data_IF_434888589530
#
_entry.id   IF_434888589530
#
_cell.length_a   1.000
_cell.length_b   1.000
_cell.length_c   1.000
_cell.angle_alpha   90.00
_cell.angle_beta   90.00
_cell.angle_gamma   90.00
#
_symmetry.space_group_name_H-M   'P 1'
#
loop_
_entity.id
_entity.type
_entity.pdbx_description
1 polymer ?
#
# COMPACT_ATOMS: atom_id res chain seq x y z
N UNK A 1 -26.53 4.53 -21.28
CA UNK A 1 -28.48 5.13 -19.86
C UNK A 1 -28.46 3.84 -19.63
N UNK A 2 -28.62 3.62 -18.15
CA UNK A 2 -29.29 2.51 -17.08
C UNK A 2 -30.51 3.13 -17.27
N UNK A 3 -31.39 2.46 -17.55
CA UNK A 3 -33.11 2.18 -17.23
C UNK A 3 -33.36 2.09 -16.17
N UNK A 4 -34.62 2.71 -15.48
CA UNK A 4 -35.06 2.68 -14.41
C UNK A 4 -35.36 0.65 -13.75
N UNK A 5 -35.46 0.13 -14.82
CA UNK A 5 -36.12 -1.54 -14.69
C UNK A 5 -34.91 -2.24 -14.80
N UNK A 6 -34.32 -1.58 -14.92
CA UNK A 6 -32.07 -2.36 -15.31
C UNK A 6 -31.55 -1.66 -13.83
N UNK A 7 -31.86 -1.19 -12.81
CA UNK A 7 -31.13 -1.14 -11.53
C UNK A 7 -31.86 -2.30 -10.81
N UNK A 8 -30.68 -2.20 -9.73
CA UNK A 8 -31.50 -3.40 -8.51
C UNK A 8 -32.76 -2.52 -8.00
N UNK A 9 -33.29 -3.49 -6.65
CA UNK A 9 -34.07 -2.99 -5.84
C UNK A 9 -33.63 -1.89 -5.03
N UNK A 10 -33.09 -2.35 -4.54
CA UNK A 10 -32.27 -0.96 -3.39
C UNK A 10 -32.09 0.25 -4.28
N UNK A 11 -31.44 0.08 -5.29
CA UNK A 11 -31.15 1.72 -6.64
C UNK A 11 -32.71 2.00 -6.72
N UNK A 12 -33.23 1.51 -7.01
CA UNK A 12 -34.78 1.77 -7.49
C UNK A 12 -35.66 2.65 -6.11
N UNK A 13 -35.43 2.15 -4.97
CA UNK A 13 -35.74 2.75 -3.94
C UNK A 13 -34.96 3.67 -3.66
N UNK A 14 -33.82 4.09 -3.43
CA UNK A 14 -33.25 5.25 -3.44
C UNK A 14 -31.53 5.33 -4.22
N UNK A 15 -31.79 5.85 -5.20
CA UNK A 15 -30.62 6.23 -6.29
C UNK A 15 -29.95 6.99 -5.51
N UNK A 16 -29.91 8.30 -4.60
CA UNK A 16 -28.68 9.01 -4.37
C UNK A 16 -28.08 8.13 -3.39
N UNK A 17 -28.86 7.42 -2.44
CA UNK A 17 -28.07 6.41 -1.35
C UNK A 17 -26.90 5.28 -2.18
N UNK A 18 -27.36 4.69 -3.02
CA UNK A 18 -26.93 3.63 -3.66
C UNK A 18 -25.90 4.20 -4.79
N UNK A 19 -26.30 5.23 -5.71
CA UNK A 19 -24.96 5.41 -6.31
C UNK A 19 -24.83 7.02 -5.52
N UNK A 20 -23.23 7.05 -5.71
CA UNK A 20 -22.85 8.27 -5.55
C UNK A 20 -21.84 9.15 -6.71
N UNK A 21 -21.83 10.23 -6.80
CA UNK A 21 -21.38 10.71 -8.08
C UNK A 21 -19.64 10.15 -7.48
N UNK A 22 -19.07 10.18 -8.66
CA UNK A 22 -17.59 10.44 -8.39
C UNK A 22 -17.22 8.37 -8.45
N UNK A 23 -17.97 7.70 -7.78
CA UNK A 23 -17.74 6.33 -7.62
C UNK A 23 -18.07 5.62 -8.95
N UNK A 24 -16.88 4.76 -9.45
CA UNK A 24 -16.73 4.09 -10.47
C UNK A 24 -17.91 2.47 -10.47
N UNK A 25 -18.77 2.34 -11.30
CA UNK A 25 -19.68 0.94 -11.10
C UNK A 25 -19.74 -0.10 -11.91
N UNK A 26 -19.80 -1.37 -11.73
CA UNK A 26 -19.24 -2.35 -13.09
C UNK A 26 -20.82 -2.53 -13.41
N UNK A 27 -20.98 -1.86 -14.89
CA UNK A 27 -22.48 -2.25 -15.36
C UNK A 27 -22.11 -3.62 -16.51
N UNK A 28 -23.55 -3.82 -17.02
CA UNK A 28 -23.58 -5.18 -18.06
C UNK A 28 -24.24 -4.16 -19.54
N UNK A 29 -23.31 -3.92 -20.56
CA UNK A 29 -23.77 -3.76 -21.71
C UNK A 29 -25.05 -4.82 -22.45
N UNK A 30 -26.62 -4.06 -23.06
CA UNK A 30 -27.43 -4.84 -22.88
C UNK A 30 -27.53 -4.59 -24.50
N UNK A 31 -27.33 -3.50 -25.26
CA UNK A 31 -27.74 -3.11 -26.02
C UNK A 31 -26.63 -1.71 -26.89
N UNK A 32 -26.38 -1.93 -28.31
CA UNK A 32 -25.50 -0.36 -28.54
C UNK A 32 -26.50 -0.42 -29.86
N UNK A 33 -26.61 0.80 -29.77
CA UNK A 33 -27.41 1.54 -31.19
C UNK A 33 -26.26 2.01 -31.95
N UNK A 34 -25.59 1.96 -32.50
CA UNK A 34 -24.43 2.24 -33.74
C UNK A 34 -25.04 3.43 -34.27
N UNK A 35 -26.36 3.67 -34.81
CA UNK A 35 -26.87 4.89 -35.81
C UNK A 35 -27.12 6.15 -34.84
N UNK A 36 -27.62 6.20 -33.59
CA UNK A 36 -27.61 7.28 -33.11
C UNK A 36 -26.59 7.19 -31.45
N UNK A 37 -25.21 6.18 -31.41
CA UNK A 37 -24.46 6.03 -30.21
C UNK A 37 -25.39 5.59 -29.05
N UNK A 38 -26.28 5.54 -28.85
CA UNK A 38 -26.65 4.91 -27.44
C UNK A 38 -26.46 3.80 -27.13
N UNK A 39 -26.45 3.71 -26.19
CA UNK A 39 -25.80 2.50 -25.16
C UNK A 39 -26.66 2.12 -23.78
N UNK A 40 -27.51 0.93 -24.27
CA UNK A 40 -28.27 0.76 -22.93
C UNK A 40 -27.73 -0.17 -22.16
N UNK A 41 -27.16 -0.15 -20.92
CA UNK A 41 -26.84 -0.76 -19.79
C UNK A 41 -27.69 -1.08 -18.88
N UNK A 42 -26.96 -2.16 -17.75
CA UNK A 42 -27.94 -3.02 -16.75
C UNK A 42 -27.04 -3.17 -15.76
N UNK A 43 -27.18 -2.50 -14.43
CA UNK A 43 -26.68 -3.32 -12.98
C UNK A 43 -27.26 -4.53 -12.73
N UNK A 44 -28.78 -4.58 -12.66
CA UNK A 44 -29.55 -5.45 -11.97
C UNK A 44 -28.45 -6.88 -12.76
N UNK A 45 -28.58 -7.27 -13.98
CA UNK A 45 -27.70 -8.18 -14.26
C UNK A 45 -26.14 -8.55 -14.33
N UNK A 46 -25.50 -7.96 -13.71
CA UNK A 46 -24.52 -8.43 -13.01
C UNK A 46 -24.48 -9.35 -11.84
N UNK A 47 -23.48 -10.05 -12.45
CA UNK A 47 -23.24 -11.10 -10.92
C UNK A 47 -22.03 -10.56 -10.28
N UNK A 48 -22.22 -11.13 -8.76
CA UNK A 48 -21.12 -10.96 -7.71
C UNK A 48 -19.65 -10.88 -8.34
N UNK A 49 -19.53 -12.55 -9.08
CA UNK A 49 -18.26 -13.28 -9.32
C UNK A 49 -17.86 -12.31 -10.32
N UNK A 50 -18.67 -11.88 -10.98
CA UNK A 50 -17.86 -11.02 -12.41
C UNK A 50 -17.44 -9.30 -12.59
N UNK A 51 -17.78 -8.76 -11.05
CA UNK A 51 -17.95 -7.96 -10.75
C UNK A 51 -15.96 -7.54 -10.32
N UNK A 52 -15.91 -8.56 -9.30
CA UNK A 52 -14.25 -8.42 -9.41
C UNK A 52 -12.99 -8.75 -10.46
N UNK A 53 -13.80 -9.32 -11.55
CA UNK A 53 -12.81 -9.88 -12.76
C UNK A 53 -12.94 -8.11 -13.96
N UNK A 54 -14.23 -7.74 -13.72
CA UNK A 54 -14.40 -6.75 -14.71
C UNK A 54 -13.77 -5.64 -14.06
N UNK A 55 -13.29 -5.14 -12.89
CA UNK A 55 -12.85 -4.02 -12.07
C UNK A 55 -11.20 -4.30 -11.99
N UNK A 56 -10.63 -5.72 -12.12
CA UNK A 56 -9.28 -5.90 -12.55
C UNK A 56 -9.10 -5.59 -14.08
N UNK A 57 -9.51 -5.86 -14.97
CA UNK A 57 -9.68 -5.34 -16.08
C UNK A 57 -9.59 -4.23 -15.98
N UNK A 58 -10.49 -3.53 -15.84
CA UNK A 58 -10.22 -2.16 -15.68
C UNK A 58 -9.46 -1.41 -15.03
N UNK A 59 -8.70 -2.09 -13.82
CA UNK A 59 -7.10 -1.36 -13.40
C UNK A 59 -6.27 -1.84 -14.48
N UNK A 60 -6.16 -2.82 -14.75
CA UNK A 60 -5.23 -2.82 -16.17
C UNK A 60 -5.37 -2.48 -17.49
N UNK A 61 -6.50 -2.15 -17.75
CA UNK A 61 -6.85 -1.22 -19.06
C UNK A 61 -6.56 0.54 -18.62
N UNK A 62 -6.58 0.92 -17.24
CA UNK A 62 -6.36 2.02 -17.05
C UNK A 62 -4.99 2.32 -16.98
N UNK A 63 -4.35 1.57 -16.73
CA UNK A 63 -2.71 1.65 -16.03
C UNK A 63 -2.11 1.47 -17.86
N UNK A 64 -2.83 1.07 -18.68
CA UNK A 64 -2.59 0.62 -19.95
C UNK A 64 -2.70 2.22 -20.60
N UNK A 65 -3.26 3.12 -20.46
CA UNK A 65 -3.70 4.29 -20.59
C UNK A 65 -2.91 5.32 -20.44
N UNK A 66 -2.39 4.95 -19.38
CA UNK A 66 -2.07 6.44 -18.42
C UNK A 66 -0.27 6.00 -18.67
N UNK A 67 -0.01 4.76 -19.42
CA UNK A 67 1.38 4.86 -20.16
C UNK A 67 1.44 5.49 -21.41
N UNK A 68 0.34 5.48 -22.05
CA UNK A 68 -0.04 6.11 -23.04
C UNK A 68 -0.46 7.88 -23.40
N UNK A 69 -0.94 8.06 -22.47
CA UNK A 69 -0.88 9.58 -21.80
C UNK A 69 0.33 10.07 -22.22
N UNK A 70 1.23 9.35 -21.07
CA UNK A 70 2.37 10.08 -20.58
C UNK A 70 3.56 9.73 -21.98
N UNK A 71 3.10 9.44 -22.90
CA UNK A 71 3.93 9.07 -24.11
C UNK A 71 3.59 10.50 -24.78
N UNK A 72 1.81 10.48 -24.93
CA UNK A 72 1.57 11.67 -26.21
C UNK A 72 1.75 12.75 -25.15
N UNK A 73 1.61 13.04 -24.29
CA UNK A 73 2.30 14.39 -22.91
C UNK A 73 3.65 14.63 -23.44
N UNK A 74 4.63 13.99 -23.77
CA UNK A 74 6.17 13.85 -23.93
C UNK A 74 6.55 14.28 -25.33
N UNK A 75 5.56 13.84 -26.11
CA UNK A 75 5.61 13.98 -27.48
C UNK A 75 3.71 14.34 -28.24
N UNK A 76 3.94 15.91 -28.50
CA UNK A 76 2.62 16.37 -28.91
C UNK A 76 2.24 16.18 -30.35
N UNK A 77 3.54 15.58 -31.23
CA UNK A 77 3.12 14.89 -32.51
C UNK A 77 2.07 14.01 -32.62
N UNK A 78 1.58 12.95 -31.78
CA UNK A 78 1.15 11.65 -31.53
C UNK A 78 -0.34 12.41 -31.11
N UNK A 79 -1.58 11.69 -31.46
CA UNK A 79 -2.63 11.18 -30.98
C UNK A 79 -2.48 10.09 -30.21
N UNK A 80 -3.62 10.13 -29.28
CA UNK A 80 -3.84 9.04 -28.34
C UNK A 80 -4.49 7.69 -29.30
N UNK A 81 -5.48 7.61 -30.27
CA UNK A 81 -6.06 7.14 -31.13
C UNK A 81 -5.55 6.56 -31.92
N UNK A 82 -4.44 7.01 -32.38
CA UNK A 82 -3.19 6.32 -33.44
C UNK A 82 -2.29 5.57 -32.52
N UNK A 83 -1.80 5.86 -31.07
CA UNK A 83 -1.00 4.54 -30.66
C UNK A 83 -1.66 3.65 -30.26
N UNK A 84 -3.72 3.82 -29.89
CA UNK A 84 -4.45 2.37 -29.91
C UNK A 84 -4.32 1.81 -30.41
N UNK A 85 -4.47 2.34 -31.76
CA UNK A 85 -5.04 1.49 -33.69
C UNK A 85 -3.73 1.29 -33.72
N UNK A 86 -2.56 1.42 -33.66
CA UNK A 86 -1.34 1.23 -34.11
C UNK A 86 -0.48 0.10 -33.30
N UNK A 87 -0.56 0.36 -31.56
CA UNK A 87 -0.03 -0.37 -30.52
C UNK A 87 -1.29 -1.07 -30.10
N UNK A 88 -2.13 -0.89 -29.31
CA UNK A 88 -3.21 -1.51 -28.50
C UNK A 88 -3.87 -2.68 -28.66
N UNK A 89 -4.39 -2.18 -29.75
CA UNK A 89 -5.43 -2.95 -30.64
C UNK A 89 -5.08 -4.62 -31.11
N UNK A 90 -3.74 -4.44 -32.09
CA UNK A 90 -3.08 -5.41 -32.54
C UNK A 90 -2.42 -6.46 -31.15
N UNK A 91 -2.04 -5.57 -30.14
CA UNK A 91 -1.69 -6.36 -28.86
C UNK A 91 -2.69 -7.05 -28.45
N UNK A 92 -3.71 -6.82 -28.23
CA UNK A 92 -4.86 -7.19 -27.36
C UNK A 92 -5.84 -8.75 -28.00
N UNK A 93 -5.09 -8.32 -29.69
CA UNK A 93 -5.43 -9.40 -30.33
C UNK A 93 -4.75 -10.48 -30.20
N UNK A 94 -3.51 -10.34 -30.71
CA UNK A 94 -2.18 -11.36 -30.07
C UNK A 94 -2.39 -11.70 -28.37
N UNK A 95 -2.29 -11.26 -27.97
CA UNK A 95 -2.70 -11.32 -25.93
C UNK A 95 -4.15 -11.29 -25.20
N UNK A 96 -4.27 -11.79 -24.85
CA UNK A 96 -5.68 -11.79 -24.40
C UNK A 96 -6.02 -10.32 -23.53
N UNK A 97 -4.95 -9.53 -23.24
CA UNK A 97 -5.16 -8.17 -23.19
C UNK A 97 -3.74 -7.59 -23.34
N UNK A 98 -4.05 -6.36 -23.71
CA UNK A 98 -2.89 -5.12 -23.49
C UNK A 98 -1.52 -4.98 -22.70
N UNK A 99 -2.28 -5.53 -21.60
CA UNK A 99 -1.43 -5.34 -19.86
C UNK A 99 -0.51 -6.58 -20.15
N UNK A 100 -1.15 -7.93 -20.74
CA UNK A 100 -0.34 -9.24 -20.18
C UNK A 100 1.18 -8.94 -21.65
N UNK A 101 0.38 -8.37 -22.67
CA UNK A 101 1.53 -8.06 -23.62
C UNK A 101 2.83 -6.92 -23.31
N UNK A 102 2.92 -5.82 -22.08
CA UNK A 102 3.37 -5.13 -21.82
C UNK A 102 3.97 -5.63 -20.58
N UNK A 103 3.39 -6.44 -19.81
CA UNK A 103 4.41 -7.44 -18.84
C UNK A 103 5.24 -8.30 -19.40
N UNK A 104 4.66 -9.07 -20.69
CA UNK A 104 5.62 -10.02 -21.41
C UNK A 104 6.98 -9.21 -22.21
N UNK A 105 6.56 -7.78 -22.36
CA UNK A 105 7.71 -7.30 -23.10
C UNK A 105 8.57 -6.50 -22.20
N UNK A 106 8.69 -6.48 -20.82
CA UNK A 106 9.38 -6.61 -19.87
C UNK A 106 10.94 -7.44 -19.76
N UNK A 107 10.25 -8.59 -20.26
CA UNK A 107 11.13 -9.96 -20.60
C UNK A 107 11.78 -10.08 -21.83
N UNK A 108 10.72 -10.07 -22.63
CA UNK A 108 11.10 -10.12 -24.26
C UNK A 108 10.94 -8.61 -25.18
N UNK A 109 11.77 -8.11 -25.53
CA UNK A 109 12.12 -6.61 -26.35
C UNK A 109 11.30 -7.35 -27.77
N UNK A 110 11.35 -8.39 -28.15
CA UNK A 110 10.69 -8.29 -29.22
C UNK A 110 9.06 -8.17 -29.62
N UNK A 111 8.24 -8.05 -28.66
CA UNK A 111 6.92 -8.04 -28.55
C UNK A 111 6.76 -6.20 -29.19
N UNK A 112 7.75 -5.68 -28.85
CA UNK A 112 7.33 -3.90 -29.13
C UNK A 112 8.29 -3.90 -30.50
N UNK A 113 9.03 -4.47 -30.81
CA UNK A 113 9.60 -4.10 -32.25
C UNK A 113 8.61 -5.02 -33.37
N UNK A 114 7.55 -4.97 -32.82
CA UNK A 114 6.43 -5.48 -33.82
C UNK A 114 5.62 -4.68 -34.60
N UNK A 115 5.79 -3.78 -34.08
CA UNK A 115 4.87 -2.26 -33.82
C UNK A 115 5.69 -1.28 -35.30
N UNK A 116 4.49 -1.14 -36.13
CA UNK A 116 4.57 0.64 -37.01
C UNK A 116 4.86 1.96 -36.45
N UNK A 117 5.85 1.84 -35.77
CA UNK A 117 5.62 2.99 -34.73
C UNK A 117 7.26 3.39 -34.21
N UNK A 118 7.81 4.87 -34.23
CA UNK A 118 8.96 5.30 -35.08
C UNK A 118 9.85 4.65 -33.62
N UNK A 119 10.94 4.52 -33.96
CA UNK A 119 11.99 3.43 -33.04
C UNK A 119 11.88 4.65 -31.44
N UNK A 120 11.59 6.09 -31.16
CA UNK A 120 11.98 6.85 -30.40
C UNK A 120 10.73 6.93 -29.47
N UNK A 121 9.61 6.30 -29.92
CA UNK A 121 8.33 5.86 -29.38
C UNK A 121 8.58 4.45 -28.85
N UNK A 122 8.93 3.77 -29.05
CA UNK A 122 8.98 2.84 -28.35
C UNK A 122 10.17 2.46 -28.12
N UNK A 123 11.52 3.25 -27.69
CA UNK A 123 12.36 3.45 -26.37
C UNK A 123 11.48 3.97 -25.33
N UNK A 124 10.89 5.41 -25.84
CA UNK A 124 10.05 5.76 -24.59
C UNK A 124 8.76 5.30 -24.02
N UNK A 125 7.91 4.26 -24.45
CA UNK A 125 6.97 2.90 -24.26
C UNK A 125 7.81 2.30 -23.56
N UNK A 126 8.83 1.51 -23.54
CA UNK A 126 10.24 0.43 -23.01
C UNK A 126 10.37 1.09 -21.92
N UNK A 127 10.78 2.28 -21.24
CA UNK A 127 11.38 2.97 -20.43
C UNK A 127 10.01 3.19 -19.19
N UNK A 128 8.76 3.72 -20.02
CA UNK A 128 7.35 3.69 -19.17
C UNK A 128 6.89 2.38 -18.78
N UNK A 129 6.93 1.80 -19.51
CA UNK A 129 6.67 0.04 -19.25
C UNK A 129 6.93 -0.29 -18.05
N UNK A 130 9.10 0.14 -18.08
CA UNK A 130 9.25 -0.71 -17.36
C UNK A 130 9.16 0.25 -15.56
N UNK A 131 8.78 1.57 -15.92
CA UNK A 131 8.92 2.23 -14.84
C UNK A 131 7.65 2.00 -13.99
N UNK A 132 6.26 1.46 -14.54
CA UNK A 132 5.19 1.34 -14.08
C UNK A 132 4.62 -0.17 -13.62
N UNK A 133 5.19 -1.00 -14.65
CA UNK A 133 4.87 -2.47 -14.84
C UNK A 133 6.37 -3.31 -14.23
N UNK A 134 7.27 -3.13 -14.41
CA UNK A 134 8.60 -3.42 -13.10
C UNK A 134 8.07 -3.89 -11.79
N UNK A 135 8.54 -5.40 -11.75
CA UNK A 135 8.23 -5.48 -10.37
C UNK A 135 8.69 -4.98 -9.45
N UNK A 136 8.07 -4.02 -8.47
CA UNK A 136 8.53 -3.25 -7.56
C UNK A 136 9.60 -3.80 -6.20
N UNK A 137 10.59 -3.46 -6.03
CA UNK A 137 11.84 -4.36 -5.30
C UNK A 137 10.49 -4.51 -3.90
N UNK A 138 10.71 -5.07 -3.34
CA UNK A 138 10.13 -5.83 -1.59
C UNK A 138 11.00 -5.31 -1.30
N UNK A 139 11.33 -4.56 0.02
CA UNK A 139 11.88 -4.68 1.29
C UNK A 139 11.34 -5.77 2.20
N UNK A 140 12.23 -6.78 2.81
CA UNK A 140 12.01 -7.12 3.79
C UNK A 140 12.78 -6.76 4.94
N UNK A 141 12.14 -6.50 5.95
CA UNK A 141 13.11 -6.61 7.57
C UNK A 141 12.56 -7.28 8.61
N UNK A 142 13.52 -8.14 9.02
CA UNK A 142 13.61 -8.34 10.31
C UNK A 142 14.18 -7.85 11.71
N UNK A 143 13.61 -7.84 12.66
CA UNK A 143 14.37 -6.96 14.01
C UNK A 143 14.82 -8.70 15.30
N UNK A 144 16.25 -8.26 15.02
CA UNK A 144 16.36 -9.58 16.46
C UNK A 144 17.15 -8.51 17.63
N UNK A 145 17.36 -9.48 18.60
CA UNK A 145 18.12 -8.87 19.58
C UNK A 145 19.34 -9.61 19.99
N UNK A 146 20.23 -9.36 20.02
CA UNK A 146 21.55 -9.47 19.94
C UNK A 146 21.98 -8.94 21.78
N UNK A 147 22.58 -10.06 22.47
CA UNK A 147 23.07 -9.56 24.16
C UNK A 147 24.40 -10.61 23.98
N UNK A 148 25.73 -10.25 24.36
CA UNK A 148 26.75 -10.68 24.34
C UNK A 148 27.54 -9.83 25.84
N UNK A 149 27.37 -10.97 27.11
CA UNK A 149 27.95 -10.27 28.34
C UNK A 149 29.67 -10.29 28.15
N UNK A 150 30.46 -10.69 26.94
CA UNK A 150 31.85 -11.31 27.40
C UNK A 150 32.79 -9.60 27.01
N UNK A 151 33.90 -9.95 27.34
CA UNK A 151 34.33 -8.64 27.50
C UNK A 151 35.01 -8.78 25.70
N UNK A 152 34.56 -9.66 24.95
CA UNK A 152 34.88 -9.17 23.00
C UNK A 152 33.28 -9.23 22.73
N UNK A 153 32.42 -8.97 23.61
CA UNK A 153 30.91 -9.04 22.34
C UNK A 153 30.60 -8.15 21.61
N UNK A 154 31.23 -6.81 21.56
CA UNK A 154 31.00 -5.99 20.09
C UNK A 154 31.38 -6.80 19.11
N UNK A 155 32.56 -7.55 19.22
CA UNK A 155 33.39 -8.27 18.37
C UNK A 155 32.42 -9.48 17.33
N UNK A 156 31.86 -10.03 18.68
CA UNK A 156 31.04 -11.25 18.72
C UNK A 156 29.68 -10.81 17.92
N UNK A 157 29.20 -9.66 17.86
CA UNK A 157 28.40 -9.31 17.24
C UNK A 157 28.65 -8.71 16.14
N UNK A 158 29.70 -8.17 15.64
CA UNK A 158 29.60 -7.62 14.33
C UNK A 158 30.07 -9.14 13.37
N UNK A 159 30.94 -9.99 13.93
CA UNK A 159 31.14 -11.24 13.28
C UNK A 159 30.04 -12.18 13.28
N UNK A 160 29.10 -11.78 13.95
CA UNK A 160 27.73 -12.51 13.90
C UNK A 160 26.89 -12.05 12.43
N UNK A 161 26.91 -10.43 12.32
CA UNK A 161 26.16 -9.69 11.34
C UNK A 161 26.83 -10.12 9.78
N UNK A 162 28.11 -10.00 9.89
CA UNK A 162 29.04 -10.21 8.69
C UNK A 162 28.68 -11.39 8.71
N UNK A 163 28.49 -12.47 8.91
CA UNK A 163 28.36 -13.86 8.82
C UNK A 163 27.11 -14.03 7.87
N UNK A 164 25.71 -13.19 8.39
CA UNK A 164 24.30 -12.77 7.94
C UNK A 164 24.62 -12.17 6.62
N UNK A 165 24.80 -11.30 6.62
CA UNK A 165 25.56 -10.62 5.32
C UNK A 165 26.04 -11.71 4.19
N UNK A 166 27.29 -11.94 4.51
CA UNK A 166 27.75 -13.58 3.80
C UNK A 166 26.88 -14.35 3.14
N UNK A 167 25.51 -14.59 3.12
CA UNK A 167 24.30 -14.98 3.02
C UNK A 167 24.06 -14.41 1.67
N UNK A 168 24.19 -13.54 1.63
CA UNK A 168 23.23 -12.98 0.52
C UNK A 168 23.41 -13.18 -1.09
N UNK A 169 22.56 -13.67 -1.71
CA UNK A 169 22.31 -14.58 -2.80
C UNK A 169 21.17 -13.82 -3.98
N UNK A 170 21.65 -14.36 -5.21
CA UNK A 170 20.95 -14.05 -6.32
C UNK A 170 20.09 -12.52 -5.99
N UNK A 171 20.54 -11.46 -6.15
CA UNK A 171 20.32 -10.52 -6.62
C UNK A 171 19.49 -9.63 -5.05
N UNK A 172 19.56 -10.54 -4.16
CA UNK A 172 18.78 -10.31 -2.75
C UNK A 172 20.35 -9.79 -1.90
N UNK A 173 20.25 -8.50 -1.97
CA UNK A 173 21.65 -8.16 -0.64
C UNK A 173 21.03 -8.23 0.85
N UNK A 174 21.58 -8.71 1.49
CA UNK A 174 21.14 -8.64 3.04
C UNK A 174 22.15 -7.74 3.76
N UNK A 175 21.58 -6.47 4.47
CA UNK A 175 22.54 -5.58 5.08
C UNK A 175 22.03 -5.84 6.60
N UNK A 176 22.61 -5.17 7.74
CA UNK A 176 22.21 -5.15 8.94
C UNK A 176 22.78 -3.77 9.76
N UNK A 177 21.69 -3.30 9.86
CA UNK A 177 21.42 -2.15 10.61
C UNK A 177 21.36 -2.05 11.82
N UNK A 178 21.48 -1.18 12.99
CA UNK A 178 21.78 -1.09 14.65
C UNK A 178 20.33 0.10 14.81
N UNK A 179 19.00 -0.63 15.26
CA UNK A 179 18.21 0.15 15.29
C UNK A 179 18.25 1.30 16.80
N UNK A 180 18.93 0.45 17.68
CA UNK A 180 19.66 1.04 19.13
C UNK A 180 19.89 -0.51 20.02
N UNK A 181 21.02 -0.67 20.67
CA UNK A 181 21.60 -1.74 21.35
C UNK A 181 20.20 -1.98 22.16
N UNK A 182 19.92 -3.51 22.73
CA UNK A 182 20.27 -4.45 22.33
C UNK A 182 19.79 -5.17 20.40
N UNK A 183 18.70 -4.11 19.58
CA UNK A 183 18.16 -4.75 18.83
C UNK A 183 18.82 -4.04 17.66
N UNK A 184 18.88 -4.76 16.65
CA UNK A 184 19.66 -5.01 15.42
C UNK A 184 18.32 -5.24 14.12
N UNK A 185 18.02 -4.83 13.34
CA UNK A 185 17.96 -4.76 12.12
C UNK A 185 18.29 -5.39 10.29
N UNK A 186 17.82 -6.25 10.62
CA UNK A 186 18.46 -6.95 9.12
C UNK A 186 17.13 -6.89 7.90
N UNK A 187 17.84 -6.32 6.66
CA UNK A 187 16.89 -5.72 5.41
C UNK A 187 17.51 -6.68 4.90
N UNK A 188 16.13 -6.81 3.71
CA UNK A 188 16.42 -7.45 2.24
C UNK A 188 15.82 -6.72 1.31
N UNK A 189 16.68 -6.25 0.32
CA UNK A 189 15.84 -5.80 -1.13
C UNK A 189 15.79 -6.80 -1.63
N UNK A 190 14.62 -7.11 -2.49
CA UNK A 190 14.31 -8.85 -3.66
C UNK A 190 13.12 -8.26 -4.70
N UNK A 191 13.17 -8.38 -5.48
CA UNK A 191 12.15 -8.78 -6.51
C UNK A 191 11.13 -9.90 -6.21
N UNK A 192 11.58 -11.02 -5.87
CA UNK A 192 10.74 -12.12 -5.23
C UNK A 192 10.57 -12.57 -3.48
N UNK A 193 9.27 -12.08 -3.26
CA UNK A 193 8.89 -12.61 -2.12
C UNK A 193 9.15 -13.86 -1.25
N UNK A 194 9.19 -14.86 -2.30
CA UNK A 194 9.73 -16.52 -1.13
C UNK A 194 10.94 -16.70 -1.55
N UNK A 195 11.88 -15.82 -2.27
CA UNK A 195 13.46 -16.14 -2.09
C UNK A 195 14.01 -15.18 -0.92
N UNK A 196 13.29 -13.99 -1.22
CA UNK A 196 13.97 -13.27 0.14
C UNK A 196 13.40 -13.68 1.65
N UNK A 197 12.41 -14.85 1.60
CA UNK A 197 11.61 -14.94 3.15
C UNK A 197 12.90 -16.15 3.34
N UNK A 198 13.45 -17.30 2.41
CA UNK A 198 14.36 -17.78 2.35
C UNK A 198 15.36 -17.21 2.92
N UNK A 199 16.14 -16.60 1.61
CA UNK A 199 17.37 -15.70 2.42
C UNK A 199 17.53 -14.88 3.70
N UNK A 200 16.53 -14.68 4.45
CA UNK A 200 16.29 -13.62 5.34
C UNK A 200 16.75 -14.41 6.45
N UNK A 201 15.84 -15.77 6.71
CA UNK A 201 15.60 -16.80 7.56
C UNK A 201 17.49 -17.66 7.31
N UNK A 202 17.33 -17.83 6.42
CA UNK A 202 18.88 -18.44 6.48
C UNK A 202 20.37 -17.29 6.85
N UNK A 203 20.20 -15.92 6.93
CA UNK A 203 20.91 -15.08 7.41
C UNK A 203 20.71 -14.92 8.84
N UNK A 204 19.46 -15.04 9.46
CA UNK A 204 19.13 -15.35 10.78
C UNK A 204 19.86 -16.56 11.60
N UNK A 205 19.78 -17.27 11.19
CA UNK A 205 20.34 -18.74 11.10
C UNK A 205 21.42 -18.71 11.28
N UNK A 206 22.68 -18.23 10.41
CA UNK A 206 24.08 -17.82 10.50
C UNK A 206 23.93 -16.99 11.68
N UNK A 207 23.53 -16.14 11.84
CA UNK A 207 23.46 -14.70 13.23
C UNK A 207 23.30 -15.71 14.78
N UNK A 208 22.44 -16.35 14.60
CA UNK A 208 21.92 -17.32 15.75
C UNK A 208 23.56 -18.13 15.69
N UNK A 209 23.98 -19.15 15.13
CA UNK A 209 25.06 -20.03 14.88
C UNK A 209 26.47 -19.22 15.94
N UNK A 210 26.28 -18.32 15.25
CA UNK A 210 27.94 -17.41 15.55
C UNK A 210 27.17 -16.85 16.63
N UNK A 211 26.44 -16.21 17.38
CA UNK A 211 26.25 -15.78 18.35
C UNK A 211 26.14 -16.75 19.55
N UNK A 212 25.53 -18.36 19.75
CA UNK A 212 25.60 -18.76 20.35
C UNK A 212 27.17 -19.25 20.51
N UNK A 213 28.06 -19.26 19.49
CA UNK A 213 29.54 -20.03 19.34
C UNK A 213 30.01 -19.32 20.38
N UNK A 214 29.46 -17.65 20.88
CA UNK A 214 30.42 -17.04 21.61
C UNK A 214 30.01 -16.63 22.86
N UNK A 215 29.20 -17.17 23.20
CA UNK A 215 28.54 -17.31 24.43
C UNK A 215 27.63 -16.26 24.51
N UNK A 216 26.88 -15.61 23.34
CA UNK A 216 25.73 -14.58 23.35
C UNK A 216 24.17 -14.98 23.34
N UNK A 217 23.29 -14.25 23.35
CA UNK A 217 22.03 -14.30 23.62
C UNK A 217 21.27 -13.71 22.16
N UNK A 218 20.43 -15.05 21.74
CA UNK A 218 19.66 -14.52 20.32
C UNK A 218 18.13 -14.28 20.95
N UNK A 219 17.43 -13.52 20.49
CA UNK A 219 15.99 -13.57 20.85
C UNK A 219 15.48 -12.36 19.31
N UNK A 220 14.73 -13.44 18.60
CA UNK A 220 13.82 -12.88 17.60
C UNK A 220 12.43 -11.85 18.11
N UNK A 221 12.83 -10.56 17.65
CA UNK A 221 11.30 -9.93 18.21
C UNK A 221 9.98 -10.28 17.33
N UNK A 222 10.09 -10.47 16.22
CA UNK A 222 8.88 -10.69 15.47
C UNK A 222 9.59 -11.39 14.14
N UNK A 223 8.62 -11.72 13.45
CA UNK A 223 8.25 -12.46 12.02
C UNK A 223 9.00 -11.41 10.92
N UNK A 224 9.66 -11.69 9.85
CA UNK A 224 10.41 -10.68 8.64
C UNK A 224 8.93 -10.06 8.42
N UNK A 225 8.72 -8.71 8.57
CA UNK A 225 7.82 -8.06 7.91
C UNK A 225 8.05 -7.60 6.42
N UNK A 226 7.37 -7.43 5.43
CA UNK A 226 7.87 -7.10 4.06
C UNK A 226 6.83 -5.64 3.55
N UNK A 227 7.97 -4.71 3.66
CA UNK A 227 7.63 -3.80 2.58
C UNK A 227 7.35 -3.10 1.46
N UNK A 228 6.73 -2.26 0.87
CA UNK A 228 6.47 -1.94 -0.77
C UNK A 228 5.84 -2.92 -1.45
N UNK A 229 4.74 -3.32 -0.94
CA UNK A 229 3.46 -3.67 -1.42
C UNK A 229 2.62 -2.67 -0.66
N UNK A 230 1.98 -1.87 -1.76
CA UNK A 230 1.23 -0.89 -1.44
C UNK A 230 -0.02 -0.91 -0.64
N UNK A 231 -0.62 -2.42 -0.58
CA UNK A 231 -1.77 -2.48 -0.17
C UNK A 231 -1.41 -2.81 1.81
N UNK A 232 -0.08 -3.37 1.69
CA UNK A 232 -0.07 -3.61 2.96
C UNK A 232 0.78 -2.70 3.90
N UNK A 233 1.48 -1.27 3.42
CA UNK A 233 1.97 -0.08 4.00
C UNK A 233 0.91 0.32 4.37
N UNK A 234 -0.34 0.62 3.44
CA UNK A 234 -1.68 1.06 3.83
C UNK A 234 -2.43 0.62 4.91
N UNK A 235 -2.29 -0.69 4.97
CA UNK A 235 -2.64 -1.78 6.37
C UNK A 235 -2.34 -1.17 7.66
N UNK A 236 -0.62 -1.40 7.59
CA UNK A 236 0.02 -1.64 8.39
C UNK A 236 -0.08 0.44 9.45
N UNK A 237 -0.60 1.55 8.51
CA UNK A 237 -0.64 2.74 8.94
C UNK A 237 -2.28 2.92 9.63
N UNK A 238 -3.07 1.86 8.82
CA UNK A 238 -4.41 2.12 9.54
C UNK A 238 -4.99 1.34 10.97
N UNK A 239 -3.45 0.15 11.06
CA UNK A 239 -3.56 -0.51 12.22
C UNK A 239 -2.77 0.21 13.79
N UNK A 240 -2.08 1.01 12.79
CA UNK A 240 -1.13 2.19 13.96
C UNK A 240 -2.04 3.31 13.94
N UNK A 241 -3.11 3.44 13.35
CA UNK A 241 -4.10 4.78 13.84
C UNK A 241 -5.24 4.37 14.76
N UNK A 242 -5.60 2.63 14.73
CA UNK A 242 -6.57 2.10 15.57
C UNK A 242 -5.75 1.92 17.24
N UNK A 243 -4.24 1.66 17.08
CA UNK A 243 -3.37 1.27 18.43
C UNK A 243 -3.07 2.66 18.84
N UNK A 244 -2.76 3.55 18.09
CA UNK A 244 -2.74 5.07 18.81
C UNK A 244 -3.96 5.92 19.29
N UNK A 245 -5.27 5.50 18.57
CA UNK A 245 -6.76 5.52 18.78
C UNK A 245 -6.87 4.70 20.80
N UNK A 246 -6.88 3.63 20.18
CA UNK A 246 -6.75 2.94 21.53
C UNK A 246 -6.25 3.29 23.04
N UNK A 247 -5.05 3.78 22.69
CA UNK A 247 -4.32 4.51 23.67
C UNK A 247 -4.40 5.49 24.07
N UNK A 248 -4.84 6.72 23.60
CA UNK A 248 -5.29 7.64 23.51
C UNK A 248 -6.87 8.14 24.45
N UNK A 249 -7.85 7.03 24.10
CA UNK A 249 -9.04 6.21 24.99
C UNK A 249 -8.76 5.79 26.56
N UNK A 250 -7.75 5.22 26.59
CA UNK A 250 -7.26 5.13 28.02
C UNK A 250 -6.19 5.63 28.47
N UNK A 251 -6.07 7.18 28.07
CA UNK A 251 -5.57 8.15 28.62
C UNK A 251 -6.84 9.02 29.35
N UNK A 252 -8.09 9.16 28.50
CA UNK A 252 -8.81 9.70 28.61
C UNK A 252 -9.89 9.15 30.10
N UNK A 253 -9.75 7.59 30.55
CA UNK A 253 -10.65 7.17 31.27
C UNK A 253 -10.06 7.28 32.89
N UNK A 254 -8.56 7.79 32.94
CA UNK A 254 -8.01 7.55 34.04
C UNK A 254 -8.14 9.06 34.86
N UNK A 255 -9.46 9.95 34.82
CA UNK A 255 -9.09 11.34 35.64
C UNK A 255 -10.52 12.24 35.56
N UNK A 256 -10.91 11.28 36.73
CA UNK A 256 -11.79 12.19 37.77
C UNK A 256 -12.81 10.77 39.08
N UNK A 257 -12.17 10.60 39.74
CA UNK A 257 -12.66 9.91 41.25
C UNK A 257 -12.03 10.38 42.30
N UNK A 258 -12.55 11.02 43.45
CA UNK A 258 -12.11 11.69 44.52
C UNK A 258 -12.26 13.24 44.50
N UNK A 259 -12.94 13.94 45.06
CA UNK A 259 -13.85 14.10 46.44
C UNK A 259 -15.06 14.95 46.84
N UNK A 260 -16.07 15.03 47.05
CA UNK A 260 -17.07 15.42 47.61
C UNK A 260 -17.36 14.79 48.76
N UNK A 261 -16.90 14.87 49.83
CA UNK A 261 -17.28 14.32 51.57
C UNK A 261 -17.59 15.98 52.20
N UNK A 262 -19.02 16.20 52.35
CA UNK A 262 -19.07 17.22 52.65
C UNK A 262 -19.29 17.60 54.94
N UNK A 263 -18.45 18.17 55.23
CA UNK A 263 -18.67 18.89 56.47
C UNK A 263 -18.92 20.13 56.93
N UNK A 264 -19.77 20.32 57.97
CA UNK A 264 -20.95 21.33 58.06
C UNK A 264 -19.87 21.73 59.57
N UNK A 265 -19.71 23.11 59.55
CA UNK A 265 -19.89 23.71 61.59
C UNK A 265 -18.76 24.05 61.72
N UNK A 266 -18.80 25.64 62.10
CA UNK A 266 -18.61 26.65 63.03
C UNK A 266 -17.06 27.40 62.94
N UNK A 267 -17.09 28.80 63.23
CA UNK A 267 -17.33 30.06 63.58
C UNK A 267 -16.71 31.15 63.56
N UNK A 268 -17.44 32.11 64.26
CA UNK A 268 -16.89 33.52 64.29
C UNK A 268 -15.78 34.90 63.75
N UNK A 269 -16.41 35.63 63.69
CA UNK A 269 -14.99 36.83 63.45
C UNK A 269 -15.90 38.37 62.99
N UNK A 270 -16.57 38.99 63.58
CA UNK A 270 -16.70 40.66 63.30
C UNK A 270 -15.57 41.60 62.27
N UNK A 271 -16.38 42.41 61.60
CA UNK A 271 -16.69 43.37 61.87
C UNK A 271 -16.41 44.35 60.85
N UNK A 272 -18.00 44.81 60.56
CA UNK A 272 -18.21 46.71 60.05
C UNK A 272 -17.49 47.41 59.03
N UNK A 273 -18.95 48.23 58.86
CA UNK A 273 -18.71 49.73 58.20
C UNK A 273 -18.60 49.46 56.61
N UNK A 274 -19.14 49.68 55.46
CA UNK A 274 -19.44 51.09 55.40
C UNK A 274 -20.70 51.13 54.27
N UNK A 275 -21.37 52.28 54.65
CA UNK A 275 -22.82 52.17 53.82
C UNK A 275 -22.04 53.81 52.20
N UNK A 276 -22.84 53.23 51.20
CA UNK A 276 -23.24 54.64 51.06
C UNK A 276 -24.29 54.39 49.53
N UNK A 277 -25.40 54.86 49.36
CA UNK A 277 -26.60 54.34 48.50
C UNK A 277 -26.29 55.18 47.25
N UNK A 278 -26.84 54.68 46.10
CA UNK A 278 -27.95 55.45 45.65
C UNK A 278 -28.53 55.02 43.97
N UNK A 279 -29.70 54.93 44.53
CA UNK A 279 -30.63 54.72 43.36
C UNK A 279 -30.56 55.36 42.25
N UNK A 280 -31.31 54.97 41.07
CA UNK A 280 -32.61 54.69 40.59
C UNK A 280 -32.74 54.74 38.84
N UNK A 281 -33.51 54.42 38.81
CA UNK A 281 -33.98 54.02 37.22
C UNK A 281 -33.28 53.30 36.21
#
# INVERSE_FOLDING_TARGET
>A
MITPNEMTKQMQQSIQKVLKIGRTEVVQVLRVDEEKGYIDLSKKKVRNNQDAACLDNYSKAKTVNSILITICESDKQITIDELYTKVVWPLSKKYKSAYEAFRASLNDNQVINQFDVSEDIKQKLLKEIQRRLAPQTLRIKAEVELRCYGYEGVDAIKAALLAGESKSRNNCQVGFEIVGSPVYAGTINTQDKNLGLEVIKDALKAVEEVILSKNGQYKLRGEPKIYGDKAQDDLELIEKAEEDDDEDEQKEGEGDDDDEESEEIEGMGDADDDEEEFQQQ
#
